data_IF_317081088556
#
_entry.id   IF_317081088556
#
_cell.length_a   1.000
_cell.length_b   1.000
_cell.length_c   1.000
_cell.angle_alpha   90.00
_cell.angle_beta   90.00
_cell.angle_gamma   90.00
#
_symmetry.space_group_name_H-M   'P 1'
#
loop_
_entity.id
_entity.type
_entity.pdbx_description
1 polymer ?
#
# COMPACT_ATOMS: atom_id res chain seq x y z
N UNK A 1 0.35 1.68 -7.80
CA UNK A 1 0.39 3.62 -8.05
C UNK A 1 2.22 3.85 -8.01
N UNK A 2 3.03 3.63 -7.31
CA UNK A 2 4.84 4.61 -7.90
C UNK A 2 4.94 3.25 -8.64
N UNK A 3 5.63 3.82 -9.56
CA UNK A 3 6.65 3.09 -10.58
C UNK A 3 5.60 2.56 -11.83
N UNK A 4 4.48 2.56 -11.58
CA UNK A 4 3.74 2.32 -12.51
C UNK A 4 2.99 3.88 -12.75
N UNK A 5 2.94 4.73 -12.30
CA UNK A 5 2.48 5.59 -12.93
C UNK A 5 3.31 7.47 -12.28
N UNK A 6 2.98 8.60 -12.41
CA UNK A 6 3.90 9.34 -12.58
C UNK A 6 3.29 10.49 -11.59
N UNK A 7 2.30 10.00 -10.50
CA UNK A 7 1.52 10.75 -9.63
C UNK A 7 1.14 10.40 -8.16
N UNK A 8 0.42 11.18 -7.63
CA UNK A 8 -0.38 10.82 -6.15
C UNK A 8 1.09 11.05 -5.51
N UNK A 9 1.78 12.20 -5.68
CA UNK A 9 2.75 12.40 -4.42
C UNK A 9 3.52 14.08 -4.78
N UNK A 10 3.58 14.46 -3.93
CA UNK A 10 4.68 16.11 -3.92
C UNK A 10 6.44 15.75 -3.40
N UNK A 11 6.80 16.13 -4.47
CA UNK A 11 8.18 16.83 -4.07
C UNK A 11 8.38 17.84 -3.29
N UNK A 12 9.23 18.08 -2.14
CA UNK A 12 9.56 19.12 -1.35
C UNK A 12 11.08 19.11 -1.13
N UNK A 13 12.02 19.95 -1.40
CA UNK A 13 12.64 20.54 -1.09
C UNK A 13 13.08 20.78 -0.05
N UNK A 14 14.10 20.28 0.65
CA UNK A 14 14.03 20.55 2.45
C UNK A 14 15.05 21.50 2.91
N UNK A 15 15.02 22.47 3.03
CA UNK A 15 15.94 23.98 3.14
C UNK A 15 16.77 23.63 4.48
N UNK A 16 16.37 22.78 5.11
CA UNK A 16 16.93 22.25 6.47
C UNK A 16 17.95 21.20 6.19
N UNK A 17 17.53 20.60 5.07
CA UNK A 17 18.67 19.40 4.38
C UNK A 17 19.41 19.80 3.28
N UNK A 18 19.89 21.64 3.22
CA UNK A 18 20.41 22.13 2.17
C UNK A 18 20.04 21.60 0.58
N UNK A 19 18.28 21.64 0.81
CA UNK A 19 17.70 21.75 -0.47
C UNK A 19 17.58 20.32 -0.99
N UNK A 20 17.80 18.90 -0.12
CA UNK A 20 17.69 17.77 -0.74
C UNK A 20 16.06 17.44 -0.87
N UNK A 21 15.76 16.48 -1.64
CA UNK A 21 14.20 16.87 -2.09
C UNK A 21 13.80 15.38 -1.23
N UNK A 22 12.44 15.49 -0.47
CA UNK A 22 11.89 14.37 -0.03
C UNK A 22 10.34 14.32 -0.26
N UNK A 23 10.00 12.87 -1.04
CA UNK A 23 9.30 12.45 -1.76
C UNK A 23 7.82 12.20 -0.59
N UNK A 24 6.87 12.96 -0.62
CA UNK A 24 5.86 12.81 0.48
C UNK A 24 4.31 12.47 -0.37
N UNK A 25 3.84 11.06 0.12
CA UNK A 25 3.06 10.40 -0.86
C UNK A 25 1.86 10.71 -0.38
N UNK A 26 0.63 10.77 -1.61
CA UNK A 26 -0.34 11.30 -1.41
C UNK A 26 -1.63 10.57 -1.91
N UNK A 27 -2.83 9.89 -1.93
CA UNK A 27 -3.87 9.15 -2.27
C UNK A 27 -3.51 8.06 -2.78
N UNK A 28 -3.83 7.33 -1.46
CA UNK A 28 -3.67 5.70 -1.21
C UNK A 28 -4.17 5.08 -1.48
N UNK A 29 -6.23 5.53 -1.80
CA UNK A 29 -6.81 4.86 -2.04
C UNK A 29 -6.87 3.61 -3.01
N UNK A 30 -5.90 3.25 -3.66
CA UNK A 30 -5.56 1.97 -4.26
C UNK A 30 -4.63 1.40 -3.74
N UNK A 31 -3.68 1.50 -2.83
CA UNK A 31 -3.02 0.62 -2.23
C UNK A 31 -3.16 -0.67 -2.06
N UNK A 32 -4.51 -0.89 -1.59
CA UNK A 32 -5.18 -2.51 -1.17
C UNK A 32 -6.11 -2.74 -1.99
N UNK A 33 -5.82 -2.90 -3.54
CA UNK A 33 -6.45 -3.01 -4.25
C UNK A 33 -6.39 -4.71 -4.74
N UNK A 34 -7.23 -5.25 -4.37
CA UNK A 34 -7.32 -6.82 -4.90
C UNK A 34 -7.82 -7.23 -5.94
N UNK A 35 -7.01 -7.78 -7.22
CA UNK A 35 -7.98 -7.99 -8.34
C UNK A 35 -9.07 -9.28 -7.88
N UNK A 36 -8.99 -10.12 -7.16
CA UNK A 36 -9.96 -11.22 -6.91
C UNK A 36 -11.41 -10.42 -6.05
N UNK A 37 -11.09 -9.06 -5.26
CA UNK A 37 -12.09 -8.75 -4.29
C UNK A 37 -12.79 -7.73 -5.37
N UNK A 38 -13.16 -8.23 -6.75
CA UNK A 38 -13.55 -7.37 -7.32
C UNK A 38 -13.70 -5.60 -7.73
N UNK A 39 -12.40 -5.10 -6.77
CA UNK A 39 -12.04 -4.15 -7.19
C UNK A 39 -11.25 -4.08 -8.76
N UNK A 40 -11.96 -4.34 -9.98
CA UNK A 40 -10.49 -4.19 -11.35
C UNK A 40 -10.38 -2.80 -11.80
N UNK A 41 -9.28 -2.06 -10.90
CA UNK A 41 -8.89 -1.05 -11.35
C UNK A 41 -7.71 -2.37 -12.09
N UNK A 42 -8.03 -1.82 -13.55
CA UNK A 42 -6.39 -2.27 -14.28
C UNK A 42 -5.27 -2.23 -13.82
N UNK A 43 -4.87 -2.24 -12.54
CA UNK A 43 -3.46 -1.94 -12.39
C UNK A 43 -3.39 -2.93 -11.02
N UNK A 44 -2.46 -3.32 -11.14
CA UNK A 44 -1.88 -4.56 -9.65
C UNK A 44 -0.78 -3.64 -9.44
N UNK A 45 -0.60 -4.00 -7.83
CA UNK A 45 0.63 -3.86 -7.63
C UNK A 45 1.89 -4.09 -7.64
N UNK A 46 2.88 -3.49 -7.72
CA UNK A 46 4.12 -3.76 -8.56
C UNK A 46 4.99 -4.73 -7.78
N UNK A 47 5.49 -5.75 -7.97
CA UNK A 47 6.08 -7.11 -7.36
C UNK A 47 6.92 -6.16 -6.73
N UNK A 48 8.05 -6.66 -5.25
CA UNK A 48 8.34 -6.68 -4.21
C UNK A 48 9.94 -6.35 -4.94
N UNK A 49 10.04 -6.88 -5.83
CA UNK A 49 11.55 -6.85 -7.15
C UNK A 49 11.34 -6.09 -7.65
N UNK A 50 10.31 -4.84 -8.03
CA UNK A 50 10.21 -3.88 -8.71
C UNK A 50 10.47 -4.07 -10.15
N UNK A 51 10.76 -5.48 -10.77
CA UNK A 51 11.32 -6.12 -12.12
C UNK A 51 10.18 -5.75 -13.47
N UNK A 52 9.44 -5.00 -13.11
CA UNK A 52 8.46 -4.60 -14.25
C UNK A 52 8.42 -2.98 -13.86
N UNK A 53 9.24 -2.38 -13.61
CA UNK A 53 9.62 -1.26 -13.12
C UNK A 53 10.30 -0.56 -14.50
N UNK A 54 10.15 -0.12 -15.36
CA UNK A 54 11.32 0.09 -16.32
C UNK A 54 11.86 2.02 -16.67
N UNK A 55 12.54 2.26 -18.00
CA UNK A 55 12.91 3.36 -17.64
C UNK A 55 11.99 4.74 -17.98
N UNK A 56 10.50 4.19 -18.19
CA UNK A 56 9.00 5.22 -18.09
C UNK A 56 9.31 5.61 -16.58
N UNK A 57 10.19 5.28 -15.65
CA UNK A 57 10.81 5.67 -13.82
C UNK A 57 12.31 5.42 -13.70
N UNK A 58 12.24 6.71 -14.68
CA UNK A 58 14.02 6.63 -14.71
C UNK A 58 14.77 6.76 -12.91
N UNK A 59 14.51 7.47 -12.37
CA UNK A 59 15.36 8.01 -10.87
C UNK A 59 15.18 6.38 -9.97
N UNK A 60 13.75 5.75 -10.28
CA UNK A 60 13.62 4.62 -9.60
C UNK A 60 15.08 3.47 -10.43
N UNK A 61 14.58 3.44 -11.89
CA UNK A 61 15.76 2.47 -12.09
C UNK A 61 17.18 2.68 -11.59
N UNK A 62 17.35 4.81 -11.83
CA UNK A 62 18.76 4.35 -11.74
C UNK A 62 19.36 4.04 -9.88
N UNK A 63 18.44 4.41 -9.01
CA UNK A 63 18.74 3.75 -7.66
C UNK A 63 18.33 2.19 -7.50
N UNK A 64 17.54 1.35 -8.61
CA UNK A 64 18.01 0.04 -8.25
C UNK A 64 18.86 -0.55 -8.79
N UNK A 65 19.29 0.17 -10.16
CA UNK A 65 20.45 -0.72 -11.17
C UNK A 65 21.73 -0.37 -10.37
N UNK A 66 22.09 0.24 -9.02
CA UNK A 66 23.16 0.30 -8.38
C UNK A 66 23.06 -0.19 -7.33
N UNK A 67 23.99 -1.47 -7.14
CA UNK A 67 23.67 -2.67 -5.87
C UNK A 67 23.98 -2.26 -4.60
N UNK A 68 24.54 -0.84 -4.28
CA UNK A 68 24.66 -0.29 -3.04
C UNK A 68 23.20 -0.11 -2.60
N UNK A 69 22.48 0.81 -3.50
CA UNK A 69 20.60 1.11 -3.74
C UNK A 69 20.08 0.43 -3.19
N UNK A 70 20.25 -1.37 -3.99
CA UNK A 70 18.99 -1.72 -3.83
C UNK A 70 19.17 -2.68 -2.87
N UNK A 71 20.53 -3.32 -2.19
CA UNK A 71 20.37 -3.28 -0.82
C UNK A 71 19.79 -2.14 0.02
N UNK A 72 20.05 -1.24 0.05
CA UNK A 72 19.18 -0.17 1.16
C UNK A 72 17.58 -0.36 0.55
N UNK A 73 17.29 -0.24 -0.45
CA UNK A 73 15.88 -0.97 -0.69
C UNK A 73 15.16 -2.40 -0.17
N UNK A 74 16.26 -3.20 -0.40
CA UNK A 74 15.76 -4.19 0.14
C UNK A 74 15.55 -4.55 1.91
N UNK A 75 16.65 -3.48 2.90
CA UNK A 75 16.54 -3.25 3.72
C UNK A 75 15.35 -3.00 4.34
N UNK A 76 14.93 -1.89 3.26
CA UNK A 76 13.54 -1.00 3.95
C UNK A 76 12.62 -2.06 3.54
N UNK A 77 12.25 -2.88 2.61
CA UNK A 77 11.42 -3.68 2.66
C UNK A 77 11.32 -4.91 3.60
N UNK A 78 12.62 -5.08 3.87
CA UNK A 78 12.28 -6.20 4.93
C UNK A 78 12.16 -5.49 6.32
N UNK A 79 12.52 -3.80 6.91
CA UNK A 79 12.09 -3.34 7.96
C UNK A 79 10.28 -2.44 8.04
N UNK A 80 9.88 -2.47 6.59
CA UNK A 80 8.50 -2.23 6.17
C UNK A 80 7.40 -3.31 7.20
N UNK A 81 8.12 -4.79 6.68
CA UNK A 81 7.39 -6.33 7.26
C UNK A 81 7.61 -6.13 8.63
N UNK A 82 8.76 -6.09 9.21
CA UNK A 82 8.83 -6.72 10.64
C UNK A 82 8.37 -5.63 11.68
N UNK A 83 8.51 -4.04 11.28
CA UNK A 83 7.81 -3.27 11.90
C UNK A 83 6.69 -2.17 11.93
N UNK A 84 6.35 -2.25 9.93
CA UNK A 84 5.36 -0.15 9.84
C UNK A 84 4.55 -1.24 9.84
N UNK A 85 4.55 -2.47 9.57
CA UNK A 85 3.81 -3.25 9.06
C UNK A 85 3.53 -4.73 9.41
N UNK A 86 4.19 -4.84 10.57
CA UNK A 86 3.92 -5.74 11.55
C UNK A 86 1.85 -6.44 11.94
N UNK A 87 1.88 -7.68 11.36
CA UNK A 87 0.58 -8.28 10.96
C UNK A 87 -0.42 -7.87 12.30
N UNK A 88 0.36 -8.28 13.45
CA UNK A 88 -0.98 -8.37 15.05
C UNK A 88 -1.00 -6.46 14.99
N UNK A 89 -0.08 -5.81 15.21
CA UNK A 89 -0.13 -4.23 14.86
C UNK A 89 -0.90 -4.26 13.87
N UNK A 90 -1.27 -4.25 12.72
CA UNK A 90 -2.09 -3.95 11.85
C UNK A 90 -3.11 -4.59 11.83
N UNK A 91 -3.76 -5.56 12.03
CA UNK A 91 -4.79 -6.15 12.18
C UNK A 91 -5.60 -4.94 13.16
N UNK A 92 -4.69 -4.85 14.49
CA UNK A 92 -5.22 -4.29 15.62
C UNK A 92 -5.90 -2.89 15.12
N UNK A 93 -5.00 -1.97 13.94
CA UNK A 93 -5.09 -0.86 14.05
C UNK A 93 -6.31 -1.18 12.91
N UNK A 94 -6.38 -1.92 11.87
CA UNK A 94 -7.68 -2.11 10.88
C UNK A 94 -9.16 -2.37 11.61
N UNK A 95 -9.12 -2.90 12.52
CA UNK A 95 -10.15 -3.96 13.45
C UNK A 95 -10.83 -2.35 14.32
N UNK A 96 -9.87 -1.67 14.55
CA UNK A 96 -10.15 -0.24 15.15
C UNK A 96 -10.42 0.86 14.39
N UNK A 97 -9.96 0.87 13.16
CA UNK A 97 -10.79 1.93 11.99
C UNK A 97 -12.05 1.09 11.75
N UNK A 98 -12.18 0.32 11.27
CA UNK A 98 -13.41 -0.41 11.37
C UNK A 98 -14.63 -0.54 12.16
N UNK A 99 -14.43 -1.17 13.38
CA UNK A 99 -15.60 -0.24 14.15
C UNK A 99 -15.50 0.84 14.79
N UNK A 100 -14.56 1.71 14.18
CA UNK A 100 -15.06 3.36 14.76
C UNK A 100 -16.32 3.72 13.80
N UNK A 101 -16.11 3.60 12.15
CA UNK A 101 -16.80 4.15 11.38
C UNK A 101 -17.88 3.04 10.73
N UNK A 102 -18.18 1.69 11.19
CA UNK A 102 -19.22 0.67 11.53
C UNK A 102 -20.60 1.41 11.50
N UNK A 103 -21.07 2.35 12.53
CA UNK A 103 -22.18 2.52 12.85
C UNK A 103 -23.14 3.75 11.28
N UNK A 104 -21.82 4.46 11.11
CA UNK A 104 -21.74 5.14 10.03
C UNK A 104 -22.03 4.61 8.35
N UNK A 105 -21.24 3.38 8.36
CA UNK A 105 -21.11 2.64 7.32
C UNK A 105 -22.33 1.97 6.71
N UNK A 106 -22.95 0.89 7.83
CA UNK A 106 -23.41 -0.51 7.61
C UNK A 106 -24.51 -0.32 8.71
N UNK A 107 -24.40 0.73 10.01
CA UNK A 107 -25.07 0.93 11.55
C UNK A 107 -26.20 1.92 11.09
N UNK A 108 -27.08 2.19 12.09
CA UNK A 108 -28.30 3.05 12.11
C UNK A 108 -28.09 4.44 11.10
N UNK A 109 -26.73 4.91 11.09
CA UNK A 109 -26.53 6.26 10.65
C UNK A 109 -26.01 5.84 8.87
N UNK A 110 -26.08 4.61 8.41
CA UNK A 110 -24.97 3.92 7.38
C UNK A 110 -25.61 4.49 6.04
N UNK A 111 -24.57 3.95 5.04
CA UNK A 111 -24.74 4.56 3.91
C UNK A 111 -26.08 5.19 3.40
N UNK A 112 -26.16 5.95 2.72
CA UNK A 112 -27.79 5.63 1.93
C UNK A 112 -27.98 5.33 0.59
N UNK A 113 -28.78 5.09 0.49
CA UNK A 113 -29.04 4.60 -1.98
C UNK A 113 -28.66 5.74 -2.24
N UNK A 114 -27.46 5.29 -3.50
CA UNK A 114 -27.05 5.85 -4.21
C UNK A 114 -26.00 6.83 -3.69
N UNK A 115 -25.40 6.62 -2.65
CA UNK A 115 -24.36 7.16 -1.93
C UNK A 115 -23.57 5.87 -1.27
N UNK A 116 -23.16 4.83 -1.99
CA UNK A 116 -22.69 3.93 -1.24
C UNK A 116 -21.65 3.40 -2.53
N UNK A 117 -20.69 2.78 -2.07
CA UNK A 117 -19.90 1.92 -3.08
C UNK A 117 -20.02 0.64 -2.33
N UNK A 118 -20.83 0.00 -1.97
CA UNK A 118 -21.06 -1.22 -1.12
C UNK A 118 -22.05 -1.96 -2.19
N UNK A 119 -21.97 -3.48 -2.58
CA UNK A 119 -22.56 -4.09 -2.96
C UNK A 119 -23.63 -4.35 -2.24
N UNK A 120 -23.27 -5.09 -1.23
CA UNK A 120 -23.65 -5.51 0.40
C UNK A 120 -23.27 -4.89 1.25
N UNK A 121 -24.12 -4.90 2.68
CA UNK A 121 -23.73 -4.73 4.28
C UNK A 121 -22.18 -5.82 4.27
N UNK A 122 -22.51 -6.63 3.74
CA UNK A 122 -20.93 -7.71 4.30
C UNK A 122 -19.92 -7.22 3.54
N UNK A 123 -19.74 -6.60 2.47
CA UNK A 123 -19.05 -6.36 1.46
C UNK A 123 -17.64 -4.92 2.57
N UNK A 124 -18.25 -4.73 3.73
CA UNK A 124 -17.63 -4.13 4.67
C UNK A 124 -16.43 -4.53 5.63
N UNK A 125 -17.29 -5.73 5.97
CA UNK A 125 -16.19 -6.89 6.83
C UNK A 125 -15.72 -7.65 6.50
N UNK A 126 -15.89 -8.39 4.90
CA UNK A 126 -15.44 -8.82 3.71
C UNK A 126 -13.69 -8.26 3.49
N UNK A 127 -14.03 -6.34 3.61
CA UNK A 127 -13.02 -6.05 3.04
C UNK A 127 -11.71 -5.53 4.31
N UNK A 128 -12.21 -5.70 5.34
CA UNK A 128 -11.50 -5.80 6.66
C UNK A 128 -10.87 -7.36 6.67
N UNK A 129 -11.69 -8.65 6.15
CA UNK A 129 -10.90 -9.55 6.23
C UNK A 129 -9.92 -9.64 5.13
N UNK A 130 -10.01 -8.90 4.23
CA UNK A 130 -8.78 -8.74 2.81
C UNK A 130 -7.48 -8.18 3.80
N UNK A 131 -7.94 -7.23 4.02
CA UNK A 131 -6.60 -6.02 4.80
C UNK A 131 -5.97 -7.30 5.79
N UNK A 132 -6.42 -8.15 6.52
CA UNK A 132 -6.26 -8.56 7.41
C UNK A 132 -5.09 -9.52 6.90
N UNK A 133 -5.79 -10.59 5.95
CA UNK A 133 -5.10 -11.90 4.99
C UNK A 133 -4.08 -10.77 4.55
N UNK A 134 -4.23 -10.12 3.68
CA UNK A 134 -3.15 -9.36 3.03
C UNK A 134 -1.58 -8.88 3.84
N UNK A 135 -2.30 -8.73 5.00
CA UNK A 135 -1.10 -8.30 6.63
C UNK A 135 -0.26 -9.20 6.83
N UNK A 136 -0.92 -10.57 6.78
CA UNK A 136 -0.66 -12.16 7.51
C UNK A 136 0.03 -12.29 6.01
N UNK A 137 -0.46 -11.98 5.30
CA UNK A 137 0.73 -12.52 4.04
C UNK A 137 2.07 -11.93 3.86
N UNK A 138 2.30 -10.22 4.07
CA UNK A 138 3.74 -9.66 4.07
C UNK A 138 4.99 -10.53 4.32
N UNK A 139 4.99 -10.86 5.65
CA UNK A 139 6.42 -11.45 6.05
C UNK A 139 7.03 -12.71 5.01
N UNK A 140 5.77 -13.41 4.64
CA UNK A 140 6.46 -14.38 4.18
C UNK A 140 6.90 -14.29 2.24
N UNK A 141 6.28 -13.03 1.66
CA UNK A 141 5.95 -12.57 0.72
C UNK A 141 7.34 -11.45 0.40
N UNK A 142 7.71 -10.86 1.56
CA UNK A 142 9.04 -9.99 1.88
C UNK A 142 10.23 -10.88 2.26
N UNK A 143 9.95 -12.58 2.90
CA UNK A 143 11.01 -13.31 2.96
C UNK A 143 11.43 -14.23 1.36
N UNK A 144 10.27 -14.45 0.57
CA UNK A 144 10.88 -15.17 -0.71
C UNK A 144 11.17 -13.83 -1.46
N UNK A 145 11.04 -12.76 -1.36
CA UNK A 145 11.81 -11.71 -2.02
C UNK A 145 13.20 -11.94 -1.82
N UNK A 146 14.05 -11.46 -0.51
CA UNK A 146 14.81 -11.23 -0.05
C UNK A 146 15.87 -12.78 0.18
N UNK A 147 15.24 -13.75 -0.16
CA UNK A 147 16.14 -15.20 -0.80
C UNK A 147 16.23 -15.10 -2.42
N UNK A 148 15.80 -13.87 -3.35
CA UNK A 148 16.20 -13.20 -4.55
C UNK A 148 17.54 -12.83 -4.99
#
# INVERSE_FOLDING_TARGET
MYGRLPHNYYLYADPNKGGQFTWIPWDHTFAFSDADAGVTIGMTALPLSMAEVTEQSPLVRYLLDDPVYLEVYRGYVAQAAAKEYEAAASEAWFKAAHDLIAPYVVGPEGEIEGHTHLTTPEDFDNGLATLIAHAKGRTAEVALYLEQ
#
